data_IF_006210696050
#
_entry.id   IF_006210696050
#
_cell.length_a   1.000
_cell.length_b   1.000
_cell.length_c   1.000
_cell.angle_alpha   90.00
_cell.angle_beta   90.00
_cell.angle_gamma   90.00
#
_symmetry.space_group_name_H-M   'P 1'
#
loop_
_entity.id
_entity.type
_entity.pdbx_description
1 polymer ?
#
# COMPACT_ATOMS: atom_id res chain seq x y z
N UNK A 1 15.88 -23.32 -9.28
CA UNK A 1 15.27 -23.63 -8.45
C UNK A 1 15.15 -22.24 -7.59
N UNK A 2 16.59 -21.77 -7.07
CA UNK A 2 16.87 -21.18 -6.04
C UNK A 2 16.50 -19.29 -6.78
N UNK A 3 16.35 -18.59 -7.75
CA UNK A 3 15.29 -17.75 -8.29
C UNK A 3 13.86 -18.27 -8.00
N UNK A 4 13.38 -18.73 -8.12
CA UNK A 4 12.14 -19.48 -7.91
C UNK A 4 11.35 -19.10 -6.74
N UNK A 5 12.06 -19.74 -5.46
CA UNK A 5 12.04 -19.84 -4.40
C UNK A 5 12.49 -17.61 -3.63
N UNK A 6 13.62 -17.66 -3.93
CA UNK A 6 13.55 -16.16 -3.93
C UNK A 6 12.30 -15.18 -4.05
N UNK A 7 11.56 -15.41 -5.58
CA UNK A 7 10.54 -14.55 -5.77
C UNK A 7 9.26 -15.08 -5.71
N UNK A 8 8.75 -15.92 -4.80
CA UNK A 8 8.11 -16.22 -4.13
C UNK A 8 8.32 -15.23 -2.37
N UNK A 9 9.47 -15.30 -2.02
CA UNK A 9 9.88 -14.77 -0.37
C UNK A 9 9.80 -13.40 -0.82
N UNK A 10 9.65 -12.65 -1.79
CA UNK A 10 9.54 -11.24 -2.14
C UNK A 10 7.73 -11.09 -2.50
N UNK A 11 7.28 -11.57 -3.67
CA UNK A 11 6.10 -11.84 -4.04
C UNK A 11 5.02 -11.69 -2.48
N UNK A 12 5.79 -12.55 -1.43
CA UNK A 12 4.47 -13.07 -0.41
C UNK A 12 5.21 -11.92 0.45
N UNK A 13 6.38 -11.37 0.91
CA UNK A 13 7.12 -10.05 1.75
C UNK A 13 5.98 -8.79 0.92
N UNK A 14 5.69 -8.67 -0.57
CA UNK A 14 5.34 -7.51 -0.54
C UNK A 14 3.68 -7.57 -0.40
N UNK A 15 2.75 -9.00 -0.57
CA UNK A 15 1.77 -9.32 -0.83
C UNK A 15 1.40 -8.77 0.63
N UNK A 16 1.81 -9.51 1.66
CA UNK A 16 2.02 -9.21 2.82
C UNK A 16 2.07 -7.82 3.67
N UNK A 17 2.95 -6.87 2.85
CA UNK A 17 2.98 -5.27 3.09
C UNK A 17 1.34 -4.82 2.54
N UNK A 18 0.94 -5.33 1.22
CA UNK A 18 -0.17 -4.73 0.55
C UNK A 18 -1.48 -4.92 1.96
N UNK A 19 -1.53 -6.04 1.97
CA UNK A 19 -2.48 -6.23 2.85
C UNK A 19 -2.45 -6.14 4.28
N UNK A 20 -1.70 -5.69 4.84
CA UNK A 20 -1.67 -4.66 6.38
C UNK A 20 -1.26 -3.52 6.11
N UNK A 21 -0.55 -3.12 5.26
CA UNK A 21 -0.30 -1.30 4.99
C UNK A 21 -1.63 -0.73 4.34
N UNK A 22 -2.05 -1.90 3.31
CA UNK A 22 -3.63 -1.20 2.63
C UNK A 22 -4.52 -0.72 4.02
N UNK A 23 -5.25 -1.85 4.60
CA UNK A 23 -6.11 -1.53 5.31
C UNK A 23 -5.78 -0.30 6.84
N UNK A 24 -4.19 -0.59 7.02
CA UNK A 24 -4.21 0.80 8.02
C UNK A 24 -4.41 2.00 7.52
N UNK A 25 -3.68 2.48 6.05
CA UNK A 25 -3.38 3.34 5.64
C UNK A 25 -5.39 3.71 5.11
N UNK A 26 -6.12 3.19 4.28
CA UNK A 26 -7.65 3.45 4.42
C UNK A 26 -8.57 3.40 5.61
N UNK A 27 -8.18 2.75 6.63
CA UNK A 27 -8.75 3.36 7.77
C UNK A 27 -8.17 4.57 8.55
N UNK A 28 -6.93 5.18 8.15
CA UNK A 28 -6.44 6.48 8.44
C UNK A 28 -7.08 7.41 7.69
N UNK A 29 -7.60 7.33 6.41
CA UNK A 29 -7.95 8.40 5.53
C UNK A 29 -9.54 8.14 5.87
N UNK A 30 -10.08 7.07 5.64
CA UNK A 30 -11.55 7.02 6.24
C UNK A 30 -11.51 7.96 7.31
N UNK A 31 -10.80 7.18 8.49
CA UNK A 31 -11.29 8.46 9.77
C UNK A 31 -11.11 9.63 9.70
N UNK A 32 -9.70 10.34 9.06
CA UNK A 32 -9.45 11.81 8.74
C UNK A 32 -10.82 12.29 7.88
N UNK A 33 -11.06 11.71 6.57
CA UNK A 33 -12.51 12.42 6.19
C UNK A 33 -14.01 12.36 6.62
N UNK A 34 -13.78 11.41 7.61
CA UNK A 34 -14.89 11.43 8.30
C UNK A 34 -15.25 13.07 9.77
N UNK A 35 -13.69 12.49 10.36
CA UNK A 35 -13.85 13.79 10.60
C UNK A 35 -13.94 15.08 10.14
N UNK A 36 -13.87 15.45 8.84
CA UNK A 36 -13.44 16.21 8.26
C UNK A 36 -14.94 16.28 7.27
N UNK A 37 -15.87 16.05 7.59
CA UNK A 37 -17.06 15.80 6.90
C UNK A 37 -17.26 15.84 5.53
N UNK A 38 -15.87 15.14 5.32
CA UNK A 38 -15.57 15.13 3.76
C UNK A 38 -17.08 13.88 3.30
N UNK A 39 -17.35 14.34 1.95
CA UNK A 39 -18.15 13.65 1.39
C UNK A 39 -17.65 12.07 0.69
N UNK A 40 -18.15 11.27 1.07
CA UNK A 40 -17.61 9.64 0.84
C UNK A 40 -16.85 9.38 1.18
N UNK A 41 -16.21 9.07 2.33
CA UNK A 41 -15.04 8.86 3.49
C UNK A 41 -15.19 7.35 3.20
N UNK A 42 -15.98 6.46 2.85
CA UNK A 42 -15.01 4.85 2.61
C UNK A 42 -14.83 4.94 1.11
N UNK A 43 -15.46 5.42 0.28
CA UNK A 43 -14.52 5.56 -1.45
C UNK A 43 -13.27 6.29 -1.31
N UNK A 44 -13.18 7.00 -0.39
CA UNK A 44 -11.87 7.67 -0.32
C UNK A 44 -10.84 6.93 0.26
N UNK A 45 -10.93 6.01 1.61
CA UNK A 45 -10.01 5.24 2.32
C UNK A 45 -9.95 4.30 1.51
N UNK A 46 -10.85 3.61 0.58
CA UNK A 46 -10.22 2.25 -0.05
C UNK A 46 -9.71 2.97 -1.35
N UNK A 47 -10.01 4.05 -2.31
CA UNK A 47 -9.02 4.80 -3.20
C UNK A 47 -7.74 5.28 -3.10
N UNK A 48 -7.58 5.85 -1.76
CA UNK A 48 -6.22 6.35 -1.46
C UNK A 48 -5.49 5.37 -0.74
N UNK A 49 -6.32 4.20 0.01
CA UNK A 49 -5.46 2.98 0.43
C UNK A 49 -5.12 2.94 -0.78
N UNK A 50 -5.52 2.55 -1.69
CA UNK A 50 -5.49 2.36 -3.47
C UNK A 50 -4.00 2.72 -3.85
N UNK A 51 -3.40 3.96 -3.93
CA UNK A 51 -2.25 5.08 -4.59
C UNK A 51 -1.22 4.72 -2.98
N UNK A 52 -1.88 4.26 -2.05
CA UNK A 52 -0.39 4.39 -1.15
C UNK A 52 0.31 3.18 -1.47
N UNK A 53 -0.29 1.58 -2.20
CA UNK A 53 0.34 1.00 -2.82
C UNK A 53 1.24 1.33 -3.65
N UNK A 54 0.90 2.13 -4.30
CA UNK A 54 1.45 2.69 -5.77
C UNK A 54 2.41 3.81 -5.44
N UNK A 55 2.25 4.41 -4.36
CA UNK A 55 3.42 5.18 -3.46
C UNK A 55 4.70 4.22 -3.02
N UNK A 56 3.89 3.21 -2.88
CA UNK A 56 5.22 2.10 -1.81
C UNK A 56 6.04 1.57 -3.20
N UNK A 57 5.35 1.35 -4.00
CA UNK A 57 6.48 0.56 -5.28
C UNK A 57 7.13 1.40 -6.24
N UNK A 58 6.51 3.11 -6.08
CA UNK A 58 7.83 4.08 -6.40
C UNK A 58 8.34 4.60 -5.94
N UNK A 59 8.28 4.13 -4.41
CA UNK A 59 9.45 4.61 -3.19
C UNK A 59 10.56 3.67 -3.53
N UNK A 60 10.08 2.11 -3.46
CA UNK A 60 11.27 1.18 -3.75
C UNK A 60 11.68 1.22 -5.14
N UNK A 61 11.16 1.53 -5.90
CA UNK A 61 11.68 1.14 -7.89
C UNK A 61 12.53 2.96 -7.14
N UNK A 62 12.64 3.65 -6.94
CA UNK A 62 13.69 4.74 -6.78
C UNK A 62 14.80 4.14 -5.34
N UNK A 63 14.53 3.52 -4.74
CA UNK A 63 15.71 3.56 -3.82
C UNK A 63 16.39 2.29 -4.29
N UNK A 64 15.70 1.18 -5.14
CA UNK A 64 16.74 0.61 -5.39
C UNK A 64 17.87 0.95 -6.44
N UNK A 65 17.38 2.08 -7.32
CA UNK A 65 18.41 2.96 -8.53
C UNK A 65 19.19 3.14 -7.90
N UNK A 66 19.25 3.59 -6.46
CA UNK A 66 20.65 4.50 -5.81
C UNK A 66 21.46 3.38 -5.26
N UNK A 67 20.88 2.13 -5.19
CA UNK A 67 22.22 1.23 -4.83
C UNK A 67 22.37 0.45 -6.60
#
# INVERSE_FOLDING_TARGET
>A
MDLLTAYNGLLIRVGLYLLIFWPTIGYYVYSDAEKRELRNPQLRGIVLGFLGILGLLIHLGMVQRQD
#
